data_IF_380311020461
#
_entry.id   IF_380311020461
#
_cell.length_a   1.000
_cell.length_b   1.000
_cell.length_c   1.000
_cell.angle_alpha   90.00
_cell.angle_beta   90.00
_cell.angle_gamma   90.00
#
_symmetry.space_group_name_H-M   'P 1'
#
loop_
_entity.id
_entity.type
_entity.pdbx_description
1 polymer ?
#
# COMPACT_ATOMS: atom_id res chain seq x y z
N UNK A 1 1.05 -37.78 -25.80
CA UNK A 1 0.43 -36.84 -24.65
C UNK A 1 1.63 -35.52 -23.87
N UNK A 2 1.69 -35.00 -24.31
CA UNK A 2 2.35 -33.82 -24.38
C UNK A 2 2.62 -33.64 -22.49
N UNK A 3 3.96 -33.53 -22.16
CA UNK A 3 3.97 -33.06 -20.66
C UNK A 3 4.28 -31.72 -20.77
N UNK A 4 3.93 -30.49 -19.70
CA UNK A 4 4.13 -29.30 -19.60
C UNK A 4 4.99 -29.32 -18.16
N UNK A 5 6.20 -29.07 -18.22
CA UNK A 5 6.71 -29.04 -16.74
C UNK A 5 6.69 -28.00 -15.84
N UNK A 6 5.30 -27.54 -15.06
CA UNK A 6 4.76 -26.50 -14.48
C UNK A 6 5.46 -25.71 -13.29
N UNK A 7 6.92 -26.55 -12.82
CA UNK A 7 7.64 -26.02 -11.98
C UNK A 7 8.44 -24.83 -12.42
N UNK A 8 8.40 -24.13 -11.01
CA UNK A 8 8.94 -22.57 -11.16
C UNK A 8 10.61 -22.85 -11.13
N UNK A 9 11.21 -22.17 -12.28
CA UNK A 9 12.44 -22.38 -12.72
C UNK A 9 13.36 -21.63 -11.76
N UNK A 10 12.61 -20.51 -9.91
CA UNK A 10 13.46 -20.16 -8.90
C UNK A 10 12.22 -20.36 -8.52
N UNK A 11 13.09 -20.33 -7.15
CA UNK A 11 12.07 -20.50 -5.76
C UNK A 11 12.83 -19.48 -4.70
N UNK A 12 11.77 -18.02 -4.92
CA UNK A 12 11.85 -17.11 -3.87
C UNK A 12 12.27 -17.58 -2.59
N UNK A 13 12.90 -17.07 -1.70
CA UNK A 13 12.98 -17.11 -0.01
C UNK A 13 11.52 -16.79 0.34
N UNK A 14 10.87 -15.36 0.43
CA UNK A 14 9.83 -15.21 0.73
C UNK A 14 10.34 -14.18 1.61
N UNK A 15 11.30 -14.18 2.50
CA UNK A 15 11.77 -13.12 3.49
C UNK A 15 11.75 -11.79 3.29
N UNK A 16 11.87 -11.12 1.74
CA UNK A 16 11.82 -9.81 1.22
C UNK A 16 10.58 -9.43 1.31
N UNK A 17 9.34 -10.63 1.15
CA UNK A 17 7.51 -10.25 1.21
C UNK A 17 7.36 -10.50 2.84
N UNK A 18 7.74 -11.35 3.68
CA UNK A 18 7.36 -11.41 4.99
C UNK A 18 7.73 -9.75 5.93
N UNK A 19 8.62 -9.26 5.41
CA UNK A 19 9.76 -7.48 6.21
C UNK A 19 8.67 -6.67 5.19
N UNK A 20 7.52 -6.85 4.39
CA UNK A 20 6.79 -5.80 4.06
C UNK A 20 5.20 -6.42 3.67
N UNK A 21 4.82 -7.07 3.54
CA UNK A 21 3.50 -7.59 3.74
C UNK A 21 2.68 -8.18 5.30
N UNK A 22 1.66 -6.86 4.98
CA UNK A 22 1.15 -6.60 6.75
C UNK A 22 -0.49 -6.80 5.89
N UNK A 23 -1.26 -7.74 6.07
CA UNK A 23 -2.42 -7.95 5.64
C UNK A 23 -3.39 -7.55 6.34
N UNK A 24 -3.27 -7.22 7.95
CA UNK A 24 -4.20 -7.12 8.86
C UNK A 24 -4.23 -5.41 8.74
N UNK A 25 -2.84 -4.96 8.65
CA UNK A 25 -3.08 -2.97 8.16
C UNK A 25 -3.99 -2.83 6.99
N UNK A 26 -3.47 -3.47 5.53
CA UNK A 26 -4.29 -3.27 4.68
C UNK A 26 -6.11 -3.79 4.99
N UNK A 27 -6.26 -4.44 5.86
CA UNK A 27 -8.05 -5.03 5.47
C UNK A 27 -7.98 -3.69 7.13
N UNK A 28 -7.74 -3.04 7.95
CA UNK A 28 -7.91 -2.03 8.67
C UNK A 28 -7.99 -0.80 7.99
N UNK A 29 -7.28 -0.53 6.85
CA UNK A 29 -7.38 0.50 6.03
C UNK A 29 -8.99 0.43 5.42
N UNK A 30 -9.35 -0.52 4.63
CA UNK A 30 -10.32 -0.48 4.33
C UNK A 30 -11.57 -0.46 4.83
N UNK A 31 -11.39 -0.34 6.28
CA UNK A 31 -12.43 -0.35 7.49
C UNK A 31 -12.74 0.84 7.12
N UNK A 32 -11.70 1.90 6.77
CA UNK A 32 -11.63 3.31 7.44
C UNK A 32 -12.04 4.16 6.24
N UNK A 33 -12.49 5.81 6.10
CA UNK A 33 -12.92 6.67 5.20
C UNK A 33 -12.08 6.93 4.19
N UNK A 34 -12.64 6.97 3.17
CA UNK A 34 -11.44 7.68 2.01
C UNK A 34 -10.74 9.01 2.63
N UNK A 35 -9.20 8.70 2.36
CA UNK A 35 -8.46 9.96 2.78
C UNK A 35 -8.95 11.07 2.11
N UNK A 36 -9.44 11.33 0.92
CA UNK A 36 -9.88 12.57 0.25
C UNK A 36 -11.19 12.92 0.86
N UNK A 37 -12.07 12.50 0.63
CA UNK A 37 -13.36 12.56 1.65
C UNK A 37 -14.06 13.72 0.40
N UNK A 38 -15.50 13.19 0.00
CA UNK A 38 -16.12 14.28 -1.21
C UNK A 38 -17.23 14.10 -1.89
N UNK A 39 -17.86 14.61 -2.13
CA UNK A 39 -19.11 14.59 -2.66
C UNK A 39 -19.55 13.06 -4.24
N UNK A 40 -17.62 13.06 -4.55
CA UNK A 40 -17.39 12.75 -5.90
C UNK A 40 -16.43 11.32 -5.38
N UNK A 41 -16.52 10.88 -3.80
CA UNK A 41 -16.26 9.72 -3.91
C UNK A 41 -17.48 8.09 -4.27
N UNK A 42 -17.22 7.70 -4.78
CA UNK A 42 -17.71 6.64 -5.51
C UNK A 42 -16.62 4.89 -5.54
N UNK A 43 -17.42 3.74 -5.14
CA UNK A 43 -17.13 2.39 -5.01
C UNK A 43 -16.80 1.73 -3.60
N UNK A 44 -16.29 0.93 -3.67
CA UNK A 44 -15.55 0.69 -1.89
C UNK A 44 -14.21 0.81 -1.90
N UNK A 45 -14.04 0.50 -0.55
CA UNK A 45 -13.04 0.89 -0.03
C UNK A 45 -11.59 0.35 -0.26
N UNK A 46 -10.97 0.76 -0.58
CA UNK A 46 -9.21 0.06 -1.02
C UNK A 46 -8.19 0.57 -0.07
N UNK A 47 -7.21 -0.13 0.16
CA UNK A 47 -5.44 0.11 0.33
C UNK A 47 -4.60 0.24 -1.03
N UNK A 48 -5.02 1.73 -0.60
CA UNK A 48 -3.71 2.39 -1.82
C UNK A 48 -2.39 2.15 -1.54
N UNK A 49 -1.45 1.73 -2.38
CA UNK A 49 -0.02 1.91 -2.10
C UNK A 49 0.50 2.91 -2.67
N UNK A 50 1.65 4.01 -1.74
CA UNK A 50 1.76 4.89 -2.27
C UNK A 50 3.57 4.51 -2.28
N UNK A 51 3.39 4.42 -3.84
CA UNK A 51 4.14 3.78 -4.53
C UNK A 51 5.93 4.81 -4.51
N UNK A 52 5.81 5.77 -4.45
CA UNK A 52 6.87 6.36 -4.92
C UNK A 52 7.35 7.07 -3.25
N UNK A 53 6.75 6.73 -1.88
CA UNK A 53 6.96 6.71 -0.75
C UNK A 53 8.28 5.60 -0.39
N UNK A 54 8.94 5.48 -1.36
CA UNK A 54 10.98 4.79 -1.35
C UNK A 54 10.78 3.16 -0.75
N UNK A 55 11.45 2.72 -0.97
CA UNK A 55 12.36 1.37 -0.66
C UNK A 55 11.98 0.38 -1.89
N UNK A 56 11.90 0.21 -2.77
CA UNK A 56 12.00 -0.25 -3.94
C UNK A 56 13.56 -1.07 -4.14
N UNK A 57 13.77 -2.23 -4.11
CA UNK A 57 14.67 -2.54 -5.08
C UNK A 57 14.00 -2.85 -6.45
N UNK A 58 14.47 -2.74 -7.32
CA UNK A 58 14.22 -3.23 -8.51
C UNK A 58 13.50 -4.42 -8.64
N UNK A 59 11.91 -4.72 -8.96
CA UNK A 59 11.36 -5.29 -8.40
C UNK A 59 10.28 -6.26 -6.91
N UNK A 60 10.84 -5.13 -6.04
CA UNK A 60 10.60 -5.33 -4.62
C UNK A 60 9.01 -4.41 -4.50
N UNK A 61 7.79 -4.80 -4.07
CA UNK A 61 6.66 -4.32 -3.90
C UNK A 61 7.05 -3.72 -2.13
N UNK A 62 6.18 -2.62 -2.55
CA UNK A 62 6.05 -1.71 -1.13
C UNK A 62 5.45 -1.92 -0.01
N UNK A 63 5.85 -1.97 1.00
CA UNK A 63 5.32 -2.25 2.40
C UNK A 63 3.99 -1.69 2.45
N UNK A 64 3.30 -2.55 3.03
CA UNK A 64 1.50 -2.22 3.10
C UNK A 64 1.32 -0.98 4.07
N UNK A 65 2.35 -0.97 5.31
CA UNK A 65 2.04 0.57 5.83
C UNK A 65 2.59 1.45 5.05
N UNK A 66 2.78 1.49 4.31
CA UNK A 66 2.76 2.99 3.25
C UNK A 66 2.12 2.41 2.10
N UNK A 67 0.63 2.60 3.04
CA UNK A 67 -0.64 2.75 1.82
C UNK A 67 -1.68 3.42 3.17
N UNK A 68 -2.91 3.88 1.96
CA UNK A 68 -3.39 4.72 2.59
C UNK A 68 -4.82 4.61 2.19
N UNK A 69 -6.37 4.59 2.68
CA UNK A 69 -7.65 4.48 2.18
C UNK A 69 -8.34 5.22 1.46
N UNK A 70 -8.15 4.95 0.44
CA UNK A 70 -9.25 5.08 -0.71
C UNK A 70 -10.11 4.68 -1.07
N UNK A 71 -11.33 5.34 -1.75
CA UNK A 71 -12.12 4.72 -2.02
C UNK A 71 -11.84 4.35 -3.83
N UNK A 72 -12.48 3.33 -4.87
CA UNK A 72 -12.17 3.09 -5.94
C UNK A 72 -12.17 3.92 -7.07
N UNK A 73 -12.77 5.09 -6.86
CA UNK A 73 -12.48 6.06 -7.48
C UNK A 73 -11.45 6.90 -7.77
N UNK A 74 -10.61 6.82 -6.35
CA UNK A 74 -9.39 8.24 -5.84
C UNK A 74 -8.70 7.37 -6.14
N UNK A 75 -8.71 6.06 -5.63
CA UNK A 75 -7.40 4.85 -6.11
C UNK A 75 -7.06 5.13 -7.24
N UNK A 76 -8.47 4.78 -8.34
CA UNK A 76 -7.89 4.61 -9.92
C UNK A 76 -7.41 5.91 -10.41
N UNK A 77 -7.56 7.40 -9.70
CA UNK A 77 -7.02 8.46 -9.87
C UNK A 77 -5.70 8.50 -9.87
N UNK A 78 -5.31 8.20 -8.40
CA UNK A 78 -3.93 7.57 -7.99
C UNK A 78 -3.14 7.24 -9.08
N UNK A 79 -3.91 6.18 -9.54
CA UNK A 79 -2.51 5.34 -10.39
C UNK A 79 -2.64 5.57 -11.70
N UNK A 80 -3.31 6.73 -12.37
CA UNK A 80 -2.87 7.71 -13.26
C UNK A 80 -1.71 8.41 -13.02
N UNK A 81 -1.44 9.10 -11.99
CA UNK A 81 -0.09 9.64 -11.31
C UNK A 81 -0.53 10.16 -9.77
N UNK A 82 0.31 9.51 -9.12
CA UNK A 82 0.87 9.81 -7.75
C UNK A 82 0.97 11.57 -7.87
N UNK A 83 1.94 12.05 -8.54
CA UNK A 83 2.12 13.76 -8.13
C UNK A 83 0.97 14.77 -8.74
N UNK A 84 0.22 14.23 -9.95
CA UNK A 84 -0.81 15.30 -10.25
C UNK A 84 -2.19 14.78 -9.74
N UNK A 85 -2.25 13.39 -8.61
CA UNK A 85 -3.42 13.18 -7.43
C UNK A 85 -3.18 14.28 -6.43
N UNK A 86 -1.76 14.07 -5.80
CA UNK A 86 -1.11 15.14 -4.73
C UNK A 86 -1.43 16.83 -4.85
N UNK A 87 -1.03 16.93 -6.40
CA UNK A 87 -1.48 18.72 -6.81
C UNK A 87 -3.12 18.77 -6.83
N UNK A 88 -3.77 17.93 -7.14
CA UNK A 88 -5.14 18.11 -7.28
C UNK A 88 -5.71 18.49 -6.22
N UNK A 89 -5.79 17.54 -5.24
CA UNK A 89 -6.11 17.49 -3.66
C UNK A 89 -5.76 17.57 -2.72
N UNK A 90 -4.47 18.45 -3.14
CA UNK A 90 -3.52 19.02 -1.92
C UNK A 90 -2.80 18.73 -0.74
N UNK A 91 -2.77 17.13 -0.98
CA UNK A 91 -2.02 16.09 -0.02
C UNK A 91 -0.76 15.58 -0.24
N UNK A 92 -0.09 14.88 1.20
CA UNK A 92 1.01 14.59 0.65
C UNK A 92 0.46 12.96 1.13
N UNK A 93 0.95 12.09 0.13
CA UNK A 93 0.33 10.61 0.21
C UNK A 93 1.33 9.69 0.76
N UNK A 94 2.58 10.65 1.27
CA UNK A 94 3.76 9.94 1.68
C UNK A 94 3.78 10.15 3.46
N UNK A 95 3.34 11.78 3.67
CA UNK A 95 2.62 11.79 4.89
C UNK A 95 1.45 11.43 5.52
N UNK A 96 0.90 11.12 4.83
CA UNK A 96 -1.13 10.48 4.91
C UNK A 96 -0.58 9.00 5.64
N UNK A 97 0.51 8.17 4.99
CA UNK A 97 0.26 6.24 4.66
C UNK A 97 1.04 6.72 6.34
N UNK A 98 2.73 7.46 6.79
CA UNK A 98 2.80 7.69 7.83
C UNK A 98 2.00 7.58 9.03
N UNK A 99 1.06 8.59 8.97
CA UNK A 99 0.34 9.08 9.45
C UNK A 99 -1.10 7.93 10.00
N UNK A 100 -1.54 6.78 9.11
CA UNK A 100 -2.30 6.23 9.14
C UNK A 100 -1.58 4.83 9.56
N UNK A 101 -0.40 4.29 9.21
CA UNK A 101 0.27 3.32 10.09
C UNK A 101 0.71 3.74 11.47
N UNK A 102 1.14 5.09 12.18
CA UNK A 102 1.05 5.48 13.44
C UNK A 102 -0.23 4.73 14.36
N UNK A 103 -1.01 5.38 13.69
CA UNK A 103 -2.49 4.74 14.13
C UNK A 103 -3.07 3.30 13.96
N UNK A 104 -2.35 2.62 13.39
CA UNK A 104 -2.74 1.36 13.15
C UNK A 104 -2.70 0.36 14.57
N UNK A 105 -3.39 -0.39 14.26
CA UNK A 105 -3.54 -1.36 15.91
C UNK A 105 -2.64 -2.18 16.12
N UNK A 106 -1.68 -2.54 14.37
CA UNK A 106 -1.15 -3.30 14.35
C UNK A 106 0.30 -3.14 13.80
N UNK A 107 0.40 -1.74 14.20
CA UNK A 107 1.77 -1.20 13.67
C UNK A 107 3.10 -1.77 15.01
N UNK A 108 2.98 -2.85 16.00
CA UNK A 108 3.82 -3.65 16.54
C UNK A 108 4.46 -4.56 15.45
N UNK A 109 3.56 -4.98 14.17
CA UNK A 109 4.00 -5.83 13.58
C UNK A 109 5.17 -5.52 12.62
N UNK A 110 5.70 -4.08 12.70
CA UNK A 110 7.07 -3.58 11.54
C UNK A 110 7.57 -2.53 12.99
N UNK A 111 7.57 -2.85 14.23
CA UNK A 111 8.39 -2.00 14.97
C UNK A 111 9.97 -2.31 15.25
N UNK A 112 10.36 -3.46 14.43
CA UNK A 112 11.43 -4.08 14.61
C UNK A 112 11.90 -3.36 12.97
N UNK A 113 10.94 -2.91 12.09
CA UNK A 113 11.93 -2.08 10.57
C UNK A 113 12.49 -1.00 10.78
N UNK A 114 13.37 -0.87 10.32
CA UNK A 114 14.29 0.09 10.27
C UNK A 114 13.44 1.17 8.98
N UNK A 115 13.75 2.81 9.88
CA UNK A 115 12.26 3.69 9.55
C UNK A 115 11.41 2.96 9.06
N UNK A 116 10.41 2.68 9.80
CA UNK A 116 9.15 2.02 9.28
C UNK A 116 8.37 2.64 10.38
N UNK A 117 7.18 3.95 10.67
CA UNK A 117 6.60 4.25 11.38
C UNK A 117 5.79 3.43 12.19
N UNK A 118 6.02 4.27 13.54
CA UNK A 118 6.05 3.57 15.06
C UNK A 118 4.72 4.36 15.81
#
# INVERSE_FOLDING_TARGET
MMRVDIRPRHRNSGKADAERRFPTHVQWLRGRPCLIAGTDCDGRMEAAHVDHAGGKGTSLKVADYKAVPLCQHHHAELHRGAKTFEAAHKIDLVAAARAYAAKSPHRGRWADIEGAPR
#
